data_IF_005344905867
#
_entry.id   IF_005344905867
#
_cell.length_a   1.000
_cell.length_b   1.000
_cell.length_c   1.000
_cell.angle_alpha   90.00
_cell.angle_beta   90.00
_cell.angle_gamma   90.00
#
_symmetry.space_group_name_H-M   'P 1'
#
loop_
_entity.id
_entity.type
_entity.pdbx_description
1 polymer ?
#
# COMPACT_ATOMS: atom_id res chain seq x y z
N UNK A 1 -18.30 -13.26 6.70
CA UNK A 1 -17.57 -13.81 7.14
C UNK A 1 -15.69 -13.63 6.53
N UNK A 2 -14.86 -12.80 7.31
CA UNK A 2 -13.82 -13.05 6.45
C UNK A 2 -13.23 -14.39 6.39
N UNK A 3 -12.45 -14.86 4.81
CA UNK A 3 -12.34 -16.50 4.80
C UNK A 3 -11.12 -16.59 4.01
N UNK A 4 -10.41 -17.88 3.98
CA UNK A 4 -8.81 -17.90 3.37
C UNK A 4 -8.96 -17.49 1.62
N UNK A 5 -10.21 -17.13 1.09
CA UNK A 5 -10.61 -17.39 -0.19
C UNK A 5 -10.82 -15.74 -0.59
N UNK A 6 -11.79 -14.98 0.11
CA UNK A 6 -10.94 -13.33 0.66
C UNK A 6 -9.39 -12.90 0.37
N UNK A 7 -8.40 -13.50 0.99
CA UNK A 7 -6.98 -13.47 1.22
C UNK A 7 -6.50 -13.74 -0.45
N UNK A 8 -7.01 -14.26 -0.78
CA UNK A 8 -6.43 -15.28 -2.00
C UNK A 8 -6.61 -14.47 -3.24
N UNK A 9 -8.32 -14.12 -3.30
CA UNK A 9 -8.21 -12.98 -4.27
C UNK A 9 -7.87 -11.38 -4.34
N UNK A 10 -7.75 -11.10 -2.79
CA UNK A 10 -6.35 -9.71 -2.53
C UNK A 10 -5.69 -9.97 -3.26
N UNK A 11 -4.27 -11.47 -2.89
CA UNK A 11 -3.03 -11.47 -3.50
C UNK A 11 -2.74 -11.40 -4.90
N UNK A 12 -4.04 -12.26 -5.65
CA UNK A 12 -3.90 -12.34 -6.80
C UNK A 12 -4.31 -11.12 -7.72
N UNK A 13 -4.10 -9.76 -7.44
CA UNK A 13 -4.09 -9.12 -8.24
C UNK A 13 -2.83 -8.62 -8.67
N UNK A 14 -2.91 -8.82 -9.95
CA UNK A 14 -1.53 -8.24 -10.52
C UNK A 14 -1.77 -8.13 -12.25
N UNK A 15 -3.58 -8.24 -12.59
CA UNK A 15 -3.55 -7.88 -13.87
C UNK A 15 -4.93 -6.90 -13.78
N UNK A 16 -5.11 -6.54 -15.03
CA UNK A 16 -6.60 -5.89 -15.24
C UNK A 16 -7.10 -6.95 -15.11
N UNK A 17 -7.72 -7.69 -15.42
CA UNK A 17 -8.65 -8.72 -15.45
C UNK A 17 -8.94 -9.20 -13.45
N UNK A 18 -8.09 -9.52 -13.41
CA UNK A 18 -7.84 -9.75 -11.79
C UNK A 18 -9.05 -8.66 -10.67
N UNK A 19 -8.58 -7.31 -11.29
CA UNK A 19 -8.74 -6.28 -10.27
C UNK A 19 -9.84 -6.54 -10.17
N UNK A 20 -10.47 -6.27 -12.08
CA UNK A 20 -12.25 -6.09 -12.35
C UNK A 20 -13.17 -6.89 -11.56
N UNK A 21 -11.89 -8.16 -11.66
CA UNK A 21 -13.23 -9.85 -11.23
C UNK A 21 -12.98 -9.16 -9.39
N UNK A 22 -12.10 -8.78 -8.65
CA UNK A 22 -12.23 -8.19 -7.65
C UNK A 22 -13.24 -7.22 -7.34
N UNK A 23 -13.57 -6.12 -8.43
CA UNK A 23 -13.83 -5.29 -7.98
C UNK A 23 -15.80 -5.62 -7.96
N UNK A 24 -15.90 -6.13 -9.00
CA UNK A 24 -16.83 -6.80 -9.47
C UNK A 24 -17.38 -8.06 -8.11
N UNK A 25 -16.69 -8.65 -7.42
CA UNK A 25 -17.36 -9.90 -6.68
C UNK A 25 -16.87 -9.29 -5.31
N UNK A 26 -15.73 -8.83 -5.26
CA UNK A 26 -15.72 -8.26 -3.56
C UNK A 26 -15.98 -7.10 -3.16
N UNK A 27 -16.21 -6.45 -4.09
CA UNK A 27 -16.61 -4.74 -3.79
C UNK A 27 -17.80 -4.16 -4.55
N UNK A 28 -18.73 -5.25 -4.90
CA UNK A 28 -20.03 -4.64 -5.31
C UNK A 28 -20.38 -3.74 -6.72
N UNK A 29 -18.73 -3.32 -7.21
CA UNK A 29 -19.16 -2.67 -8.35
C UNK A 29 -20.06 -3.14 -9.75
N UNK A 30 -20.75 -2.41 -9.97
CA UNK A 30 -21.85 -2.79 -10.95
C UNK A 30 -21.25 -3.28 -12.45
N UNK A 31 -19.83 -3.61 -12.45
CA UNK A 31 -19.00 -3.81 -13.54
C UNK A 31 -20.49 -4.90 -14.44
N UNK A 32 -20.86 -4.37 -15.70
CA UNK A 32 -21.37 -5.28 -16.73
C UNK A 32 -20.95 -6.76 -16.80
N UNK A 33 -21.25 -7.30 -17.52
CA UNK A 33 -20.34 -9.01 -17.62
C UNK A 33 -19.70 -8.57 -19.48
N UNK A 34 -18.84 -8.56 -19.85
CA UNK A 34 -18.20 -8.52 -20.91
C UNK A 34 -16.11 -8.55 -20.43
N UNK A 35 -15.73 -8.40 -21.68
CA UNK A 35 -14.26 -8.51 -21.08
C UNK A 35 -13.59 -7.18 -21.16
N UNK A 36 -12.26 -7.02 -21.10
CA UNK A 36 -11.46 -5.49 -20.68
C UNK A 36 -11.98 -4.79 -21.63
N UNK A 37 -11.96 -5.37 -23.09
CA UNK A 37 -12.24 -4.01 -23.74
C UNK A 37 -13.97 -3.18 -23.82
N UNK A 38 -14.57 -3.90 -23.42
CA UNK A 38 -15.65 -3.28 -23.20
C UNK A 38 -16.72 -2.62 -22.11
N UNK A 39 -15.23 -3.28 -21.09
CA UNK A 39 -15.03 -2.47 -19.87
C UNK A 39 -14.56 -0.86 -20.09
N UNK A 40 -13.23 -0.89 -20.41
CA UNK A 40 -12.40 0.22 -20.69
C UNK A 40 -11.73 0.86 -21.35
N UNK A 41 -11.41 1.84 -21.64
CA UNK A 41 -10.36 2.50 -23.28
C UNK A 41 -8.94 2.71 -22.56
N UNK A 42 -8.03 1.88 -23.87
CA UNK A 42 -6.78 1.78 -23.99
C UNK A 42 -6.16 3.23 -23.77
N UNK A 43 -5.32 3.65 -23.53
CA UNK A 43 -4.53 4.51 -23.87
C UNK A 43 -3.17 4.55 -23.65
N UNK A 44 -2.32 5.43 -24.76
CA UNK A 44 -1.25 5.35 -24.92
C UNK A 44 -0.15 6.29 -23.54
N UNK A 45 0.63 5.94 -23.40
CA UNK A 45 1.51 6.97 -22.81
C UNK A 45 1.24 8.71 -23.17
N UNK A 46 1.45 8.07 -24.99
CA UNK A 46 1.40 9.55 -24.91
C UNK A 46 0.11 10.64 -24.67
N UNK A 47 -1.23 9.77 -25.05
CA UNK A 47 -2.07 10.13 -24.90
C UNK A 47 -2.53 10.68 -23.54
N UNK A 48 -1.46 10.57 -22.31
CA UNK A 48 -1.47 11.23 -21.32
C UNK A 48 -0.35 12.23 -20.69
N UNK A 49 0.22 12.45 -22.28
CA UNK A 49 1.22 13.71 -22.08
C UNK A 49 2.43 13.10 -21.61
N UNK A 50 2.87 11.66 -21.59
CA UNK A 50 4.22 11.41 -20.91
C UNK A 50 4.69 11.40 -22.17
N UNK A 51 6.30 12.04 -22.20
CA UNK A 51 7.25 11.83 -23.57
C UNK A 51 8.07 10.46 -23.65
N UNK A 52 8.30 10.03 -24.93
CA UNK A 52 8.90 8.46 -25.12
C UNK A 52 9.54 7.90 -24.03
N UNK A 53 10.19 8.77 -23.63
CA UNK A 53 11.32 8.38 -22.53
C UNK A 53 11.03 7.55 -21.23
N UNK A 54 9.58 8.36 -21.31
CA UNK A 54 9.28 7.36 -20.16
C UNK A 54 8.39 6.26 -20.49
N UNK A 55 7.75 5.98 -21.78
CA UNK A 55 6.55 5.01 -22.15
C UNK A 55 7.30 4.15 -21.72
N UNK A 56 8.77 3.32 -21.87
CA UNK A 56 8.77 2.20 -21.58
C UNK A 56 8.45 1.47 -20.03
N UNK A 57 8.37 2.63 -19.51
CA UNK A 57 7.87 2.44 -17.51
C UNK A 57 6.99 1.99 -17.49
N UNK A 58 5.79 1.93 -18.71
CA UNK A 58 4.80 1.53 -18.20
C UNK A 58 4.61 0.38 -19.46
N UNK A 59 3.91 -0.76 -18.69
CA UNK A 59 3.31 -1.74 -19.60
C UNK A 59 2.03 -1.37 -20.45
N UNK A 60 0.92 -0.93 -19.57
CA UNK A 60 -0.69 -0.60 -19.98
C UNK A 60 -1.49 0.55 -19.03
N UNK A 61 -2.10 1.04 -19.83
CA UNK A 61 -2.92 1.84 -19.20
C UNK A 61 -4.56 1.90 -19.65
N UNK A 62 -4.95 1.70 -18.55
CA UNK A 62 -6.82 1.71 -19.33
C UNK A 62 -7.60 2.62 -18.25
N UNK A 63 -8.42 3.11 -18.91
CA UNK A 63 -9.52 3.92 -17.83
C UNK A 63 -10.68 2.81 -17.58
N UNK A 64 -11.68 2.84 -16.66
CA UNK A 64 -12.38 2.17 -16.34
C UNK A 64 -13.53 3.01 -16.51
N UNK A 65 -14.75 2.62 -17.96
CA UNK A 65 -15.38 2.85 -18.12
C UNK A 65 -16.18 3.31 -17.05
N UNK A 66 -17.08 4.64 -16.73
CA UNK A 66 -18.12 5.13 -15.57
C UNK A 66 -19.60 4.22 -15.79
N UNK A 67 -19.56 3.55 -14.62
CA UNK A 67 -21.04 3.05 -14.45
C UNK A 67 -22.30 3.54 -14.67
N UNK A 68 -22.25 4.80 -13.88
CA UNK A 68 -23.40 6.01 -13.89
C UNK A 68 -23.13 6.96 -14.80
N UNK A 69 -24.26 7.79 -15.26
CA UNK A 69 -24.31 9.33 -15.42
C UNK A 69 -23.24 9.86 -15.07
N UNK A 70 -23.38 10.49 -13.75
CA UNK A 70 -23.35 10.80 -12.86
C UNK A 70 -21.81 11.00 -11.88
N UNK A 71 -21.62 9.67 -12.45
CA UNK A 71 -20.32 9.29 -11.02
C UNK A 71 -19.35 10.50 -11.44
N UNK A 72 -18.98 10.83 -10.11
CA UNK A 72 -17.51 11.73 -9.99
C UNK A 72 -16.52 11.68 -10.35
N UNK A 73 -16.30 9.65 -10.18
CA UNK A 73 -14.64 9.35 -10.19
C UNK A 73 -13.95 9.52 -11.64
N UNK A 74 -13.30 9.08 -11.85
CA UNK A 74 -12.44 9.22 -12.89
C UNK A 74 -11.70 7.75 -12.60
N UNK A 75 -11.76 6.89 -13.33
CA UNK A 75 -11.07 5.57 -12.48
C UNK A 75 -10.10 4.98 -13.23
N UNK A 76 -8.57 4.77 -13.13
CA UNK A 76 -7.18 4.67 -13.81
C UNK A 76 -6.44 3.36 -13.59
N UNK A 77 -6.64 2.17 -14.43
CA UNK A 77 -5.70 1.22 -13.73
C UNK A 77 -4.50 1.27 -14.93
N UNK A 78 -3.22 1.50 -13.85
CA UNK A 78 -2.28 1.61 -14.89
C UNK A 78 -1.31 0.96 -14.13
N UNK A 79 -0.55 0.01 -15.23
CA UNK A 79 0.55 -1.35 -14.70
C UNK A 79 2.19 -0.87 -15.07
N UNK A 80 2.97 -0.42 -14.15
CA UNK A 80 4.14 0.00 -14.36
C UNK A 80 5.28 -1.45 -14.70
N UNK A 81 6.42 -1.35 -14.98
CA UNK A 81 7.13 -2.34 -14.94
C UNK A 81 7.96 -1.59 -13.86
N UNK A 82 8.14 -0.22 -13.64
CA UNK A 82 9.11 -0.17 -12.18
C UNK A 82 9.09 -1.37 -11.17
N UNK A 83 10.12 -1.15 -10.62
CA UNK A 83 10.19 -1.82 -9.36
C UNK A 83 9.50 -1.37 -8.00
N UNK A 84 9.27 0.04 -7.97
CA UNK A 84 8.56 1.24 -7.05
C UNK A 84 7.61 2.15 -7.94
N UNK A 85 6.79 2.12 -6.91
CA UNK A 85 5.18 3.27 -7.30
C UNK A 85 6.06 4.45 -8.01
N UNK A 86 6.03 4.72 -9.48
CA UNK A 86 6.90 6.00 -9.98
C UNK A 86 5.85 7.44 -9.80
N UNK A 87 5.99 7.58 -8.34
CA UNK A 87 5.10 9.32 -8.12
C UNK A 87 5.35 10.35 -9.38
N UNK A 88 6.25 10.47 -9.41
CA UNK A 88 6.67 11.27 -10.69
C UNK A 88 5.89 11.47 -11.74
N UNK A 89 5.57 9.89 -12.22
CA UNK A 89 4.67 9.88 -13.59
C UNK A 89 3.46 10.16 -13.23
N UNK A 90 2.82 9.69 -12.15
CA UNK A 90 1.37 9.81 -11.30
C UNK A 90 1.21 11.03 -11.60
N UNK A 91 2.21 11.96 -10.98
CA UNK A 91 2.21 13.72 -11.17
C UNK A 91 1.56 14.12 -12.29
N UNK A 92 2.49 13.68 -13.21
CA UNK A 92 2.68 13.74 -14.85
C UNK A 92 1.08 13.49 -15.29
N UNK A 93 0.79 12.43 -15.15
CA UNK A 93 -0.62 11.96 -15.68
C UNK A 93 -1.62 12.36 -15.26
N UNK A 94 -1.76 12.94 -13.92
CA UNK A 94 -2.82 13.65 -13.19
C UNK A 94 -2.56 15.11 -13.91
N UNK A 95 -1.92 15.90 -13.81
CA UNK A 95 -2.12 17.03 -14.47
C UNK A 95 -2.37 17.13 -15.57
N UNK A 96 -2.10 16.02 -16.65
CA UNK A 96 -2.46 16.31 -18.05
C UNK A 96 -4.08 15.87 -17.99
N UNK A 97 -4.65 14.98 -17.27
CA UNK A 97 -5.98 14.81 -17.21
C UNK A 97 -6.62 15.77 -16.61
N UNK A 98 -6.13 16.48 -15.52
CA UNK A 98 -6.62 17.92 -15.23
C UNK A 98 -7.15 19.03 -16.49
N UNK A 99 -6.30 19.18 -17.35
CA UNK A 99 -6.85 20.45 -18.41
C UNK A 99 -7.02 19.40 -19.82
N UNK A 100 -8.38 20.73 -19.89
CA UNK A 100 -9.81 20.53 -20.45
C UNK A 100 -9.18 20.78 -22.16
N UNK A 101 -8.45 19.32 -22.33
CA UNK A 101 -8.27 19.76 -24.36
C UNK A 101 -9.22 19.61 -25.18
N UNK A 102 -9.32 20.49 -25.79
CA UNK A 102 -10.54 21.42 -26.63
C UNK A 102 -10.55 20.04 -27.90
N UNK A 103 -9.40 19.12 -28.31
CA UNK A 103 -8.94 18.79 -29.47
C UNK A 103 -9.23 17.12 -29.40
N UNK A 104 -9.87 16.58 -28.40
CA UNK A 104 -9.88 15.45 -28.03
C UNK A 104 -11.10 15.38 -27.11
N UNK A 105 -11.80 14.30 -27.09
CA UNK A 105 -13.14 14.10 -25.80
C UNK A 105 -12.74 13.36 -24.44
N UNK A 106 -11.17 14.09 -24.27
CA UNK A 106 -11.24 13.83 -22.93
C UNK A 106 -12.13 14.17 -21.95
N UNK A 107 -12.89 13.71 -21.19
CA UNK A 107 -13.20 13.91 -19.94
C UNK A 107 -12.52 14.58 -18.89
N UNK A 108 -12.19 15.68 -18.61
CA UNK A 108 -11.77 16.32 -17.52
C UNK A 108 -12.25 16.12 -16.00
N UNK A 109 -11.51 15.59 -15.34
CA UNK A 109 -11.94 15.42 -13.83
C UNK A 109 -11.01 16.56 -12.86
N UNK A 110 -11.75 16.63 -12.12
CA UNK A 110 -10.96 17.32 -10.70
C UNK A 110 -9.44 16.37 -10.06
N UNK A 111 -8.75 16.78 -9.14
CA UNK A 111 -7.83 16.17 -9.29
C UNK A 111 -8.59 15.45 -7.54
N UNK A 112 -9.23 15.52 -7.12
CA UNK A 112 -9.97 14.97 -5.96
C UNK A 112 -10.87 14.14 -6.55
N UNK A 113 -11.07 13.69 -7.28
CA UNK A 113 -11.96 12.91 -8.15
C UNK A 113 -11.18 11.78 -9.15
N UNK A 114 -9.74 11.33 -9.41
CA UNK A 114 -9.40 10.35 -9.59
C UNK A 114 -8.73 9.38 -8.79
N UNK A 115 -9.34 8.02 -9.14
CA UNK A 115 -8.62 7.05 -8.65
C UNK A 115 -7.72 6.64 -9.41
N UNK A 116 -6.72 5.74 -9.02
CA UNK A 116 -5.63 5.43 -9.82
C UNK A 116 -5.27 3.96 -8.87
N UNK A 117 -5.32 2.57 -9.64
CA UNK A 117 -5.36 1.30 -9.32
C UNK A 117 -3.95 1.15 -10.00
N UNK A 118 -3.12 0.85 -9.66
CA UNK A 118 -1.64 0.40 -10.28
C UNK A 118 -1.16 -0.84 -9.44
N UNK A 119 -0.46 -1.54 -10.50
CA UNK A 119 0.17 -3.22 -10.39
C UNK A 119 2.05 -2.18 -10.49
N UNK A 120 2.58 -2.66 -9.97
CA UNK A 120 3.66 -2.86 -10.14
C UNK A 120 5.02 -3.84 -9.24
N UNK A 121 6.64 -3.68 -9.81
CA UNK A 121 7.46 -4.59 -8.92
C UNK A 121 7.58 -5.82 -10.25
N UNK A 122 8.46 -6.94 -10.41
CA UNK A 122 8.73 -7.44 -10.79
C UNK A 122 8.01 -8.72 -10.76
N UNK A 123 7.83 -9.15 -12.19
CA UNK A 123 6.87 -9.97 -12.49
C UNK A 123 7.66 -11.54 -12.54
N UNK A 124 9.04 -11.24 -12.59
CA UNK A 124 9.78 -12.83 -12.16
C UNK A 124 10.00 -13.57 -11.08
N UNK A 125 10.02 -12.45 -9.90
CA UNK A 125 9.56 -13.27 -8.53
C UNK A 125 8.38 -12.95 -7.32
N UNK A 126 7.71 -12.98 -8.58
CA UNK A 126 5.89 -12.75 -7.65
C UNK A 126 5.74 -11.79 -6.89
N UNK A 127 6.72 -10.76 -6.80
CA UNK A 127 6.75 -9.62 -5.99
C UNK A 127 6.09 -7.72 -6.30
N UNK A 128 4.89 -8.41 -6.75
CA UNK A 128 4.07 -7.40 -7.22
C UNK A 128 2.87 -6.96 -6.46
N UNK A 129 3.78 -5.41 -6.25
CA UNK A 129 2.69 -4.66 -5.72
C UNK A 129 1.45 -4.11 -6.33
N UNK A 130 0.19 -3.83 -5.40
CA UNK A 130 -1.07 -3.32 -5.58
C UNK A 130 -0.61 -2.32 -5.01
N UNK A 131 -1.35 -1.20 -6.14
CA UNK A 131 -0.97 0.52 -4.72
C UNK A 131 -2.87 1.07 -5.21
N UNK A 132 -3.37 1.87 -4.17
CA UNK A 132 -4.15 2.20 -5.22
C UNK A 132 -4.11 4.04 -4.59
N UNK A 133 -3.99 4.77 -5.26
CA UNK A 133 -3.37 6.19 -5.20
C UNK A 133 -4.86 6.86 -5.70
N UNK A 134 -4.73 8.46 -5.01
CA UNK A 134 -5.77 9.20 -4.69
C UNK A 134 -5.13 10.64 -4.36
N UNK A 135 -5.45 11.58 -5.25
CA UNK A 135 -4.83 12.63 -4.70
C UNK A 135 -5.95 13.99 -4.19
N UNK A 136 -5.61 13.95 -2.63
CA UNK A 136 -6.08 15.04 -2.06
C UNK A 136 -5.65 16.48 -2.55
N UNK A 137 -6.51 17.29 -2.44
CA UNK A 137 -6.30 18.78 -2.69
C UNK A 137 -6.67 19.86 -1.54
N UNK A 138 -6.21 20.25 -0.90
CA UNK A 138 -7.22 21.61 0.14
C UNK A 138 -6.84 22.55 -0.55
N UNK A 139 -7.49 23.66 -0.52
CA UNK A 139 -7.50 24.66 -0.81
C UNK A 139 -6.43 25.95 -0.66
N UNK A 140 -5.60 26.06 -1.82
CA UNK A 140 -4.24 26.48 -1.47
C UNK A 140 -3.41 26.10 -1.59
N UNK A 141 -3.57 24.18 -1.63
CA UNK A 141 -2.15 23.77 -1.80
C UNK A 141 -1.83 22.85 -2.92
N UNK A 142 -1.11 22.70 -2.78
CA UNK A 142 -0.49 21.52 -4.30
C UNK A 142 -0.94 20.16 -4.31
N UNK A 143 -1.86 19.62 -4.97
CA UNK A 143 -2.02 18.36 -5.26
C UNK A 143 -1.04 17.03 -4.29
N UNK A 144 -1.73 16.42 -3.49
CA UNK A 144 -0.56 15.61 -2.77
C UNK A 144 -1.13 13.86 -3.31
N UNK A 145 -0.21 13.30 -3.08
CA UNK A 145 -0.70 11.59 -3.97
C UNK A 145 -0.36 10.92 -2.62
N UNK A 146 -1.51 10.47 -2.53
CA UNK A 146 -1.98 9.79 -1.23
C UNK A 146 -2.26 7.86 -1.60
N UNK A 147 -1.46 7.54 -0.77
CA UNK A 147 -1.36 5.54 -1.55
C UNK A 147 -1.44 4.70 -0.39
N UNK A 148 -2.61 3.94 -0.48
CA UNK A 148 -3.07 2.52 0.00
C UNK A 148 -2.69 1.26 -0.56
N UNK A 149 -2.02 0.61 -0.15
CA UNK A 149 -0.72 -0.17 -0.84
C UNK A 149 -0.51 -1.89 0.04
N UNK A 150 -0.25 -2.69 -0.78
CA UNK A 150 -0.15 -4.25 -0.46
C UNK A 150 0.23 -4.86 -1.28
N UNK A 151 0.83 -5.92 -0.76
CA UNK A 151 1.37 -7.04 -1.69
C UNK A 151 0.95 -8.82 -1.01
N UNK A 152 0.93 -9.51 -2.08
CA UNK A 152 0.98 -11.33 -1.46
C UNK A 152 1.81 -11.60 -0.45
N UNK A 153 3.23 -10.94 0.18
CA UNK A 153 4.12 -11.20 1.27
C UNK A 153 3.88 -10.57 2.60
N UNK A 154 2.64 -10.00 2.10
CA UNK A 154 2.16 -8.77 3.66
C UNK A 154 1.53 -10.34 4.76
N UNK A 155 1.72 -9.72 6.35
CA UNK A 155 0.61 -10.73 7.10
C UNK A 155 -0.59 -11.21 6.56
N UNK A 156 -1.39 -11.95 7.24
CA UNK A 156 -2.41 -12.13 7.31
C UNK A 156 -3.41 -10.99 7.66
N UNK A 157 -2.85 -10.32 9.30
CA UNK A 157 -3.36 -9.44 9.86
C UNK A 157 -3.65 -8.44 8.66
N UNK A 158 -2.72 -7.74 8.04
CA UNK A 158 -2.54 -6.77 7.27
C UNK A 158 -3.37 -6.92 5.79
N UNK A 159 -3.69 -8.15 5.30
CA UNK A 159 -3.95 -8.52 4.48
C UNK A 159 -5.65 -8.44 4.69
N UNK A 160 -6.19 -8.83 5.80
CA UNK A 160 -7.43 -8.80 6.44
C UNK A 160 -7.98 -7.31 6.53
N UNK A 161 -6.76 -6.66 7.17
CA UNK A 161 -7.02 -5.27 7.39
C UNK A 161 -7.37 -4.43 6.42
N UNK A 162 -6.23 -4.50 5.48
CA UNK A 162 -6.42 -4.42 3.66
C UNK A 162 -7.84 -4.25 3.28
N UNK A 163 -8.52 -5.75 2.99
CA UNK A 163 -9.84 -6.23 2.13
C UNK A 163 -10.99 -5.50 3.33
N UNK A 164 -10.87 -5.23 4.60
CA UNK A 164 -11.90 -4.69 5.42
C UNK A 164 -11.95 -3.26 4.99
N UNK A 165 -10.93 -2.56 5.42
CA UNK A 165 -10.31 -1.41 4.41
C UNK A 165 -11.48 -0.86 3.14
N UNK A 166 -11.05 -2.06 2.31
CA UNK A 166 -11.21 -1.53 0.79
C UNK A 166 -12.83 -2.21 0.76
N UNK A 167 -13.02 -2.66 1.31
CA UNK A 167 -14.87 -3.49 1.04
C UNK A 167 -15.93 -2.08 2.03
N UNK A 168 -15.27 -1.30 3.18
CA UNK A 168 -16.03 -0.21 3.68
C UNK A 168 -15.63 0.54 3.23
N UNK A 169 -15.09 0.68 2.11
CA UNK A 169 -14.61 2.40 1.84
C UNK A 169 -14.57 2.33 0.32
N UNK A 170 -13.98 1.41 -0.41
CA UNK A 170 -14.24 1.19 -1.87
C UNK A 170 -15.55 0.45 -2.42
N UNK A 171 -16.40 -0.23 -1.86
CA UNK A 171 -17.40 -0.41 -1.90
C UNK A 171 -18.35 0.32 -3.04
N UNK A 172 -18.81 -0.13 -3.57
CA UNK A 172 -20.03 0.50 -4.48
C UNK A 172 -21.13 0.96 -3.83
N UNK A 173 -21.41 2.78 -3.60
CA UNK A 173 -22.22 3.50 -3.01
C UNK A 173 -23.28 2.62 -2.71
N UNK A 174 -24.14 3.38 -1.90
CA UNK A 174 -25.53 2.31 -1.52
C UNK A 174 -26.19 3.75 -2.30
N UNK A 175 -26.20 4.78 -2.40
CA UNK A 175 -27.07 5.84 -2.75
C UNK A 175 -25.72 6.59 -4.11
N UNK A 176 -25.97 6.46 -5.19
CA UNK A 176 -25.01 7.19 -6.21
C UNK A 176 -25.66 8.21 -6.53
N UNK A 177 -26.72 8.79 -6.17
CA UNK A 177 -27.01 10.32 -6.21
C UNK A 177 -26.54 11.22 -5.01
N UNK A 178 -26.05 10.83 -4.23
CA UNK A 178 -25.00 11.71 -3.58
C UNK A 178 -23.80 11.78 -3.68
N UNK A 179 -23.45 12.52 -4.37
CA UNK A 179 -22.13 12.16 -4.99
C UNK A 179 -21.04 12.78 -3.61
N UNK A 180 -21.36 13.64 -2.88
CA UNK A 180 -20.73 13.95 -1.63
C UNK A 180 -20.28 13.12 -0.53
N UNK A 181 -21.54 12.48 -0.54
CA UNK A 181 -21.18 10.83 0.27
C UNK A 181 -20.63 10.29 0.07
N UNK A 182 -21.01 9.60 -1.33
CA UNK A 182 -19.33 8.94 -2.20
C UNK A 182 -18.05 9.50 -2.26
N UNK A 183 -17.91 10.42 -2.37
CA UNK A 183 -16.35 10.90 -2.35
C UNK A 183 -15.91 11.18 -1.22
N UNK A 184 -16.99 11.09 -0.07
CA UNK A 184 -15.86 11.09 1.44
C UNK A 184 -15.98 9.71 1.78
N UNK A 185 -16.77 8.82 1.12
CA UNK A 185 -16.57 7.20 1.74
C UNK A 185 -15.41 6.79 0.81
N UNK A 186 -15.18 7.15 -0.25
CA UNK A 186 -13.98 6.50 -0.87
C UNK A 186 -12.51 7.41 -1.14
N UNK A 187 -12.88 8.38 -0.38
CA UNK A 187 -11.18 8.79 0.22
C UNK A 187 -10.45 8.62 1.13
N UNK A 188 -11.60 7.84 2.43
CA UNK A 188 -11.00 7.43 3.71
C UNK A 188 -9.95 6.56 3.65
N UNK A 189 -9.58 5.67 2.67
CA UNK A 189 -8.79 4.39 3.27
C UNK A 189 -7.20 5.19 2.80
N UNK A 190 -7.22 6.55 1.98
CA UNK A 190 -6.05 7.35 1.49
C UNK A 190 -5.29 8.62 2.73
N UNK A 191 -5.07 7.90 3.47
CA UNK A 191 -4.63 8.76 4.78
C UNK A 191 -3.01 9.50 4.96
N UNK A 192 -2.50 8.34 3.96
CA UNK A 192 -1.19 8.14 3.64
C UNK A 192 0.02 8.84 2.63
N UNK A 193 0.61 10.09 2.44
CA UNK A 193 0.88 10.99 1.36
C UNK A 193 1.99 9.77 0.95
N UNK A 194 1.90 9.89 -0.39
CA UNK A 194 3.19 8.85 -1.13
C UNK A 194 4.21 9.47 -1.02
N UNK A 195 5.51 8.78 -0.33
CA UNK A 195 6.76 9.39 -0.30
C UNK A 195 7.22 10.32 1.13
N UNK A 196 5.97 10.45 1.76
CA UNK A 196 6.39 10.64 3.12
C UNK A 196 6.75 9.73 4.12
N UNK A 197 7.51 8.50 3.42
CA UNK A 197 8.40 7.75 4.03
C UNK A 197 9.92 8.57 4.82
N UNK A 198 10.26 8.16 5.72
CA UNK A 198 10.91 8.96 6.67
C UNK A 198 12.08 8.55 5.36
N UNK A 199 12.75 9.51 4.77
CA UNK A 199 14.06 9.86 4.07
C UNK A 199 14.99 9.92 4.49
N UNK A 200 15.24 10.02 5.53
CA UNK A 200 16.73 9.96 5.97
C UNK A 200 17.29 9.38 6.42
N UNK A 201 18.20 8.79 7.32
CA UNK A 201 18.69 7.32 8.27
C UNK A 201 18.41 8.06 9.40
N UNK A 202 18.82 9.57 9.28
CA UNK A 202 18.54 9.76 11.10
C UNK A 202 16.98 9.92 11.28
N UNK A 203 15.89 10.65 11.04
CA UNK A 203 14.77 10.77 11.07
C UNK A 203 14.21 9.12 11.56
N UNK A 204 14.45 7.98 10.82
CA UNK A 204 14.36 6.35 10.33
C UNK A 204 14.83 6.21 11.74
N UNK A 205 16.38 6.42 12.16
CA UNK A 205 16.15 5.98 13.76
C UNK A 205 15.87 6.67 14.83
N UNK A 206 15.23 7.26 14.68
CA UNK A 206 14.01 8.54 15.45
C UNK A 206 13.02 7.84 15.39
N UNK A 207 12.62 7.60 14.64
CA UNK A 207 10.82 6.31 14.68
C UNK A 207 11.21 5.56 15.02
N UNK A 208 12.65 4.62 14.78
CA UNK A 208 12.57 3.42 15.16
C UNK A 208 12.59 3.16 16.82
N UNK A 209 13.31 4.30 17.16
CA UNK A 209 13.94 4.46 18.82
C UNK A 209 12.69 4.55 19.49
N UNK A 210 11.74 5.84 18.82
CA UNK A 210 10.14 5.89 19.46
C UNK A 210 9.09 4.90 19.29
N UNK A 211 8.87 3.97 18.53
CA UNK A 211 8.31 3.00 18.57
C UNK A 211 9.17 1.97 19.62
N UNK A 212 10.50 1.71 19.27
CA UNK A 212 11.05 0.86 20.26
C UNK A 212 11.07 0.78 22.02
N UNK A 213 10.79 2.32 22.54
CA UNK A 213 10.33 2.93 23.98
C UNK A 213 9.22 2.24 24.02
N UNK A 214 7.95 2.85 22.98
CA UNK A 214 6.77 2.01 22.82
C UNK A 214 6.32 0.24 23.45
N UNK A 215 7.16 -0.60 22.91
CA UNK A 215 7.24 -1.95 22.93
C UNK A 215 7.86 -2.05 24.29
N UNK A 216 8.67 -1.48 24.72
CA UNK A 216 9.85 -1.42 25.90
C UNK A 216 8.58 -0.79 27.03
N UNK A 217 7.78 -0.46 26.98
CA UNK A 217 6.93 0.35 28.07
C UNK A 217 5.71 -0.99 28.07
N UNK A 218 4.74 -0.95 27.20
CA UNK A 218 4.11 -2.09 27.09
C UNK A 218 4.67 -3.43 27.40
N UNK A 219 5.59 -4.03 27.18
CA UNK A 219 6.11 -5.02 27.88
C UNK A 219 6.38 -5.00 29.02
N UNK A 220 6.46 -4.08 30.01
CA UNK A 220 6.70 -3.35 30.96
C UNK A 220 4.99 -3.75 31.72
N UNK A 221 4.40 -3.12 31.04
CA UNK A 221 3.16 -3.19 31.73
C UNK A 221 2.57 -4.49 31.99
N UNK A 222 2.79 -5.21 30.55
CA UNK A 222 2.20 -6.77 30.31
C UNK A 222 3.14 -7.72 31.63
N UNK A 223 4.60 -6.95 31.69
CA UNK A 223 5.36 -8.35 32.93
C UNK A 223 4.54 -7.49 34.16
N UNK A 224 4.45 -6.52 34.49
CA UNK A 224 3.36 -6.12 35.95
C UNK A 224 2.14 -6.69 36.13
N UNK A 225 1.46 -6.77 34.78
CA UNK A 225 0.04 -7.43 35.06
C UNK A 225 -0.05 -9.17 35.02
N UNK A 226 0.88 -9.91 34.45
CA UNK A 226 0.88 -11.31 34.17
C UNK A 226 1.37 -11.57 35.29
N UNK A 227 0.57 -13.19 35.49
CA UNK A 227 0.96 -14.54 36.38
C UNK A 227 2.20 -14.39 36.02
N UNK A 228 2.61 -15.95 36.76
CA UNK A 228 3.99 -16.23 36.63
C UNK A 228 3.83 -16.89 35.04
N UNK A 229 2.94 -17.36 34.73
CA UNK A 229 2.18 -18.56 33.75
C UNK A 229 2.15 -18.13 32.48
N UNK A 230 1.96 -16.26 32.83
CA UNK A 230 2.11 -15.71 31.46
C UNK A 230 2.92 -15.89 29.91
N UNK A 231 2.21 -15.74 28.79
CA UNK A 231 3.48 -15.90 27.77
C UNK A 231 4.87 -14.86 28.08
N UNK A 232 4.60 -13.55 28.44
CA UNK A 232 5.75 -12.95 28.51
C UNK A 232 6.76 -13.28 29.62
N UNK A 233 5.83 -13.54 30.53
CA UNK A 233 6.86 -13.84 32.17
C UNK A 233 7.42 -14.92 31.52
N UNK A 234 6.89 -16.11 30.75
CA UNK A 234 7.87 -17.12 30.79
C UNK A 234 8.95 -17.12 29.56
N UNK A 235 8.91 -15.81 28.62
CA UNK A 235 9.71 -15.94 27.74
C UNK A 235 10.84 -15.10 28.71
N UNK A 236 10.51 -14.07 29.32
CA UNK A 236 11.50 -13.40 30.69
C UNK A 236 12.28 -15.09 31.14
N UNK A 237 11.66 -15.41 31.83
CA UNK A 237 11.94 -16.59 32.71
C UNK A 237 13.25 -17.26 32.10
N UNK A 238 12.58 -17.80 30.64
CA UNK A 238 13.45 -18.25 29.37
C UNK A 238 14.72 -17.79 29.41
N UNK A 239 14.50 -16.63 28.99
CA UNK A 239 15.58 -15.46 28.65
C UNK A 239 16.64 -15.24 29.95
N UNK A 240 16.14 -15.25 31.27
CA UNK A 240 16.89 -14.75 32.38
C UNK A 240 17.62 -16.26 32.60
N UNK A 241 17.26 -17.15 32.42
CA UNK A 241 17.57 -18.70 32.81
C UNK A 241 18.61 -19.62 31.57
N UNK A 242 18.63 -18.85 30.74
CA UNK A 242 19.14 -19.31 29.08
C UNK A 242 20.66 -18.47 29.18
N UNK A 243 20.70 -17.02 29.35
CA UNK A 243 21.70 -16.06 28.73
C UNK A 243 22.21 -15.45 30.01
N UNK A 244 21.29 -14.55 30.67
CA UNK A 244 21.62 -14.17 31.77
C UNK A 244 21.20 -14.11 33.09
N UNK A 245 21.60 -14.34 33.82
CA UNK A 245 21.02 -15.07 35.19
C UNK A 245 20.54 -13.86 36.32
N UNK A 246 20.88 -12.79 35.99
CA UNK A 246 20.89 -11.76 36.91
C UNK A 246 20.19 -10.53 36.00
N UNK A 247 19.61 -10.99 34.57
CA UNK A 247 18.37 -9.54 34.05
C UNK A 247 17.25 -9.62 34.92
N UNK A 248 17.23 -8.12 35.10
CA UNK A 248 15.92 -7.39 35.34
C UNK A 248 14.89 -7.21 34.46
N UNK A 249 13.77 -7.33 34.61
CA UNK A 249 12.54 -7.29 34.17
C UNK A 249 12.48 -6.00 33.19
N UNK A 250 12.83 -4.90 33.60
CA UNK A 250 13.35 -3.63 32.64
C UNK A 250 14.29 -4.10 31.65
N UNK A 251 15.53 -4.67 32.07
CA UNK A 251 16.53 -4.67 31.10
C UNK A 251 16.15 -6.15 29.96
N UNK A 252 15.51 -6.81 30.17
CA UNK A 252 14.57 -7.84 29.41
C UNK A 252 13.77 -6.91 28.65
N UNK A 253 13.00 -5.87 29.25
CA UNK A 253 11.61 -5.54 28.27
C UNK A 253 12.57 -4.34 26.77
N UNK A 254 13.76 -4.06 27.50
CA UNK A 254 14.79 -3.07 26.79
C UNK A 254 15.22 -3.89 25.63
N UNK A 255 16.13 -4.74 25.89
CA UNK A 255 16.58 -6.21 25.20
C UNK A 255 15.29 -6.71 23.99
N UNK A 256 14.12 -6.95 24.35
CA UNK A 256 13.30 -7.61 23.92
C UNK A 256 12.83 -6.41 23.07
N UNK A 257 12.65 -5.00 22.95
CA UNK A 257 12.03 -4.29 22.49
C UNK A 257 12.97 -3.76 21.15
N UNK A 258 14.32 -3.74 21.61
CA UNK A 258 15.44 -3.57 21.04
C UNK A 258 15.66 -4.63 19.55
N UNK A 259 15.25 -6.16 20.28
CA UNK A 259 15.46 -6.98 19.30
C UNK A 259 14.43 -7.18 18.19
N UNK A 260 12.95 -6.99 18.45
CA UNK A 260 11.92 -6.62 17.67
C UNK A 260 11.92 -6.03 16.55
N UNK A 261 12.48 -4.59 16.85
CA UNK A 261 13.05 -3.43 16.42
C UNK A 261 13.86 -3.78 15.39
N UNK A 262 15.08 -4.14 15.28
CA UNK A 262 15.87 -4.21 14.80
C UNK A 262 15.51 -5.28 13.93
N UNK A 263 14.98 -6.71 14.67
CA UNK A 263 14.14 -7.86 13.79
C UNK A 263 13.73 -7.17 12.55
N UNK A 264 12.37 -6.23 12.49
CA UNK A 264 11.71 -6.16 11.84
C UNK A 264 12.17 -5.15 11.05
N UNK A 265 12.80 -4.25 11.18
CA UNK A 265 13.70 -3.62 10.22
C UNK A 265 14.95 -4.31 9.16
N UNK A 266 15.50 -5.03 9.94
CA UNK A 266 16.07 -5.90 8.67
C UNK A 266 15.10 -6.65 7.61
N UNK A 267 14.23 -7.30 8.17
CA UNK A 267 13.13 -7.94 7.44
C UNK A 267 12.96 -7.09 6.49
N UNK A 268 12.19 -6.25 7.08
CA UNK A 268 11.96 -4.83 6.10
C UNK A 268 12.79 -4.60 4.87
N UNK A 269 14.22 -4.41 4.83
CA UNK A 269 15.36 -3.90 4.62
C UNK A 269 15.27 -5.41 3.22
N UNK A 270 15.60 -6.57 3.50
CA UNK A 270 15.74 -7.68 2.98
C UNK A 270 14.71 -7.62 1.99
N UNK A 271 12.85 -7.61 1.96
CA UNK A 271 12.30 -7.40 1.29
C UNK A 271 12.01 -6.18 0.25
N UNK A 272 12.94 -5.63 0.58
CA UNK A 272 12.99 -4.28 -0.76
C UNK A 272 14.19 -4.42 -1.62
N UNK A 273 15.34 -5.15 -0.64
CA UNK A 273 16.62 -5.23 -1.85
C UNK A 273 17.01 -6.56 -1.66
N UNK A 274 16.43 -7.40 -1.57
CA UNK A 274 16.69 -8.92 -1.80
C UNK A 274 18.18 -9.20 -2.26
N UNK A 275 18.74 -8.78 -3.70
CA UNK A 275 19.86 -8.53 -3.58
C UNK A 275 21.28 -8.46 -3.20
N UNK A 276 20.56 -7.66 -2.02
CA UNK A 276 21.72 -7.24 -0.69
C UNK A 276 21.87 -8.16 0.84
N UNK A 277 20.09 -8.61 0.36
CA UNK A 277 20.30 -9.73 1.67
C UNK A 277 21.33 -10.84 1.29
N UNK A 278 21.32 -11.93 0.41
CA UNK A 278 22.62 -12.59 -0.16
C UNK A 278 24.19 -12.29 -0.19
N UNK A 279 24.16 -10.99 -0.07
CA UNK A 279 25.90 -10.46 -0.64
C UNK A 279 26.73 -10.75 0.46
N UNK A 280 25.83 -10.02 2.06
CA UNK A 280 26.85 -10.19 3.21
C UNK A 280 26.71 -11.31 3.87
N UNK A 281 27.57 -12.55 3.84
CA UNK A 281 28.33 -13.45 4.50
C UNK A 281 29.24 -12.19 5.27
N UNK A 282 28.51 -11.91 6.34
CA UNK A 282 30.44 -11.16 6.96
C UNK A 282 31.39 -12.43 7.23
N UNK A 283 32.29 -12.62 5.88
CA UNK A 283 33.84 -12.63 6.25
C UNK A 283 34.26 -11.90 6.68
N UNK A 284 34.87 -12.11 7.67
CA UNK A 284 36.02 -11.77 8.70
C UNK A 284 36.84 -11.87 8.12
N UNK A 285 37.69 -11.19 7.34
CA UNK A 285 38.99 -11.38 6.70
C UNK A 285 39.72 -10.30 5.67
N UNK A 286 39.95 -9.38 6.58
CA UNK A 286 41.55 -8.91 6.34
C UNK A 286 41.64 -7.66 6.61
N UNK A 287 42.48 -7.24 7.74
CA UNK A 287 43.04 -6.06 8.39
C UNK A 287 41.98 -4.86 8.29
#
# INVERSE_FOLDING_TARGET
MFSDQHLHKLTSINSIERLLDFLRQELDWPLADGDVESLTFEYEPEDLGLKPEHAPKINRIYQIRSMTKDQPWGIFFIDFENKKLPITLMRRILNHLRVKNRSQAIQSWNAGDLLFMTTYGEEAEGMREVAFAHFHQQAGDLPTLNVFQWDAQDTEAKLKTTYQTLRGNLGWPADINDADAWRNQWRQPFKHKAGHTIRTAKGLAEKLAELSRQIRDRVNEVLAAETEKGPVTKLYIAFKGALIHDLKAEDFADTFAQTITYGLFSAAVSRRYPEEAGSKSLTTETI
#
